data_IF_214725752350
#
_entry.id   IF_214725752350
#
_cell.length_a   1.000
_cell.length_b   1.000
_cell.length_c   1.000
_cell.angle_alpha   90.00
_cell.angle_beta   90.00
_cell.angle_gamma   90.00
#
_symmetry.space_group_name_H-M   'P 1'
#
loop_
_entity.id
_entity.type
_entity.pdbx_description
1 polymer ?
#
# COMPACT_ATOMS: atom_id res chain seq x y z
N UNK A 1 3.46 -39.48 13.70
CA UNK A 1 4.56 -38.94 12.72
C UNK A 1 4.67 -36.66 12.40
N UNK A 2 3.07 -36.59 12.31
CA UNK A 2 3.06 -35.38 12.13
C UNK A 2 3.62 -34.70 13.18
N UNK A 3 3.42 -34.57 14.74
CA UNK A 3 4.22 -34.01 15.63
C UNK A 3 5.63 -33.94 15.75
N UNK A 4 6.21 -35.01 15.63
CA UNK A 4 7.72 -34.62 15.40
C UNK A 4 8.26 -33.65 13.96
N UNK A 5 7.62 -33.65 12.51
CA UNK A 5 7.82 -32.86 12.03
C UNK A 5 7.69 -31.58 12.08
N UNK A 6 6.17 -31.49 12.70
CA UNK A 6 6.36 -29.67 13.16
C UNK A 6 6.69 -29.24 14.17
N UNK A 7 7.73 -30.17 15.44
CA UNK A 7 8.32 -29.88 15.69
C UNK A 7 9.74 -29.28 15.17
N UNK A 8 10.35 -30.12 14.32
CA UNK A 8 10.95 -29.92 13.72
C UNK A 8 11.49 -29.04 12.83
N UNK A 9 10.26 -28.47 11.97
CA UNK A 9 9.76 -27.41 11.28
C UNK A 9 10.01 -26.17 11.85
N UNK A 10 9.41 -25.97 12.81
CA UNK A 10 9.43 -24.58 13.98
C UNK A 10 10.88 -24.45 14.55
N UNK A 11 11.69 -25.60 15.01
CA UNK A 11 12.99 -25.44 15.28
C UNK A 11 13.64 -24.82 14.18
N UNK A 12 13.61 -25.81 12.83
CA UNK A 12 14.62 -25.14 11.66
C UNK A 12 14.02 -23.29 11.37
N UNK A 13 12.58 -22.99 11.86
CA UNK A 13 12.32 -21.40 11.68
C UNK A 13 12.93 -20.84 12.51
N UNK A 14 13.37 -21.21 13.83
CA UNK A 14 13.31 -20.59 14.63
C UNK A 14 15.31 -20.64 14.98
N UNK A 15 15.87 -21.35 14.16
CA UNK A 15 17.19 -21.49 13.93
C UNK A 15 17.70 -21.10 12.96
N UNK A 16 16.40 -20.53 11.72
CA UNK A 16 16.93 -19.71 10.31
C UNK A 16 16.28 -18.47 11.24
N UNK A 17 15.30 -18.02 11.90
CA UNK A 17 15.61 -17.00 12.59
C UNK A 17 16.84 -16.23 13.35
N UNK A 18 17.26 -17.37 14.03
CA UNK A 18 18.59 -17.25 14.81
C UNK A 18 19.56 -16.93 14.06
N UNK A 19 19.80 -17.46 12.56
CA UNK A 19 20.71 -17.07 12.34
C UNK A 19 20.97 -16.14 11.59
N UNK A 20 19.89 -15.72 10.80
CA UNK A 20 19.34 -14.37 10.21
C UNK A 20 19.48 -12.98 11.13
N UNK A 21 19.13 -13.50 12.17
CA UNK A 21 19.62 -12.67 13.20
C UNK A 21 20.73 -12.12 13.59
N UNK A 22 21.68 -13.86 13.59
CA UNK A 22 23.50 -13.21 13.94
C UNK A 22 23.75 -12.47 13.05
N UNK A 23 23.40 -12.85 11.73
CA UNK A 23 24.06 -11.93 10.80
C UNK A 23 23.96 -10.80 10.67
N UNK A 24 22.46 -9.94 11.36
CA UNK A 24 22.40 -8.84 12.01
C UNK A 24 23.03 -8.03 12.61
N UNK A 25 23.13 -9.02 13.85
CA UNK A 25 24.09 -9.14 15.39
C UNK A 25 25.58 -8.57 14.69
N UNK A 26 26.29 -9.32 13.56
CA UNK A 26 27.65 -9.34 13.05
C UNK A 26 27.77 -8.36 12.48
N UNK A 27 26.45 -7.22 11.99
CA UNK A 27 26.52 -6.15 10.63
C UNK A 27 26.72 -4.82 11.52
N UNK A 28 25.95 -5.05 13.11
CA UNK A 28 26.47 -3.94 14.23
C UNK A 28 27.85 -3.51 14.41
N UNK A 29 28.51 -1.96 13.94
CA UNK A 29 29.80 -1.89 14.49
C UNK A 29 29.80 -1.62 15.94
N UNK A 30 30.75 -3.19 16.54
CA UNK A 30 30.45 -2.84 18.45
C UNK A 30 30.81 -3.83 19.19
N UNK A 31 30.51 -5.10 18.32
CA UNK A 31 30.58 -6.08 18.99
C UNK A 31 31.97 -7.17 18.60
N UNK A 32 33.18 -6.21 19.54
CA UNK A 32 34.46 -7.35 19.57
C UNK A 32 35.41 -6.85 20.56
N UNK A 33 34.99 -7.96 21.10
CA UNK A 33 36.16 -8.32 22.64
C UNK A 33 36.98 -8.69 22.32
N UNK A 34 38.48 -7.05 21.99
CA UNK A 34 39.17 -7.36 21.47
C UNK A 34 40.48 -8.06 22.32
N UNK A 35 41.04 -9.26 22.39
CA UNK A 35 42.18 -9.33 22.75
C UNK A 35 43.32 -8.74 21.88
N UNK A 36 44.33 -8.41 22.51
CA UNK A 36 45.18 -7.76 22.41
C UNK A 36 45.95 -8.57 21.41
N UNK A 37 46.64 -8.20 20.24
CA UNK A 37 47.56 -8.69 19.24
C UNK A 37 47.96 -7.86 18.01
N UNK A 38 48.74 -7.19 18.55
CA UNK A 38 49.88 -6.01 17.22
C UNK A 38 49.79 -5.67 15.83
N UNK A 39 50.18 -4.92 15.63
CA UNK A 39 50.80 -4.72 14.37
C UNK A 39 50.31 -5.06 13.19
N UNK A 40 50.05 -3.90 12.31
CA UNK A 40 50.14 -3.67 10.55
C UNK A 40 48.86 -2.24 10.20
N UNK A 41 48.93 -1.52 9.68
CA UNK A 41 47.90 -0.48 9.29
C UNK A 41 46.50 -1.07 8.47
N UNK A 42 45.57 -0.42 8.19
CA UNK A 42 44.59 -0.36 7.77
C UNK A 42 44.01 1.14 6.89
N UNK A 43 44.03 0.92 5.61
CA UNK A 43 42.83 1.51 4.88
C UNK A 43 42.96 0.46 3.88
N UNK A 44 41.60 0.21 3.45
CA UNK A 44 40.53 1.22 2.29
C UNK A 44 39.33 1.33 2.44
N UNK A 45 38.81 2.86 2.66
CA UNK A 45 38.07 3.47 2.73
C UNK A 45 36.94 2.04 2.18
N UNK A 46 35.56 1.53 3.02
CA UNK A 46 34.31 1.22 2.89
C UNK A 46 33.62 2.65 3.00
N UNK A 47 33.43 3.11 2.12
CA UNK A 47 32.14 4.48 2.30
C UNK A 47 30.63 4.10 2.45
N UNK A 48 30.27 3.80 4.07
CA UNK A 48 28.73 3.06 3.60
C UNK A 48 27.69 4.64 2.64
N UNK A 49 28.05 3.86 1.26
CA UNK A 49 26.72 4.80 0.66
C UNK A 49 25.25 4.23 1.65
N UNK A 50 24.97 5.67 2.02
CA UNK A 50 23.71 5.53 2.85
C UNK A 50 22.72 4.68 1.86
N UNK A 51 21.46 3.70 2.27
CA UNK A 51 20.32 3.67 1.44
C UNK A 51 19.90 4.30 1.65
N UNK A 52 19.62 5.73 1.08
CA UNK A 52 18.74 5.90 0.31
C UNK A 52 18.26 5.32 -0.63
N UNK A 53 17.02 4.52 0.17
CA UNK A 53 16.57 3.34 -0.47
C UNK A 53 14.98 4.35 -1.65
N UNK A 54 15.07 4.88 -2.16
CA UNK A 54 14.22 5.04 -3.32
C UNK A 54 14.63 3.39 -3.83
N UNK A 55 13.07 2.98 -3.71
CA UNK A 55 13.02 1.34 -4.15
C UNK A 55 13.55 1.70 -5.52
N UNK A 56 14.88 1.19 -6.23
CA UNK A 56 14.95 1.03 -7.11
C UNK A 56 14.51 -0.49 -7.78
N UNK A 57 15.02 -1.23 -9.06
CA UNK A 57 14.11 -2.11 -9.82
C UNK A 57 14.81 -3.39 -9.05
N UNK A 58 16.21 -3.38 -8.41
CA UNK A 58 17.02 -4.69 -8.29
C UNK A 58 16.26 -5.42 -7.17
N UNK A 59 14.98 -4.96 -6.44
CA UNK A 59 14.27 -5.78 -5.40
C UNK A 59 12.92 -6.30 -6.09
N UNK A 60 12.66 -5.92 -7.38
CA UNK A 60 11.87 -6.82 -8.18
C UNK A 60 11.82 -7.76 -8.78
N UNK A 61 12.83 -8.17 -9.04
CA UNK A 61 14.12 -8.91 -9.43
C UNK A 61 14.21 -10.49 -8.18
N UNK A 62 14.70 -9.92 -6.90
CA UNK A 62 14.94 -10.13 -6.21
C UNK A 62 13.42 -11.35 -6.02
N UNK A 63 12.39 -10.51 -5.43
CA UNK A 63 10.80 -11.13 -5.52
C UNK A 63 10.71 -11.86 -6.47
N UNK A 64 11.07 -11.23 -7.85
CA UNK A 64 10.96 -12.46 -8.94
C UNK A 64 11.07 -13.89 -9.19
N UNK A 65 12.53 -13.56 -8.82
CA UNK A 65 13.28 -14.88 -8.79
C UNK A 65 13.27 -15.78 -7.63
N UNK A 66 12.41 -14.92 -6.61
CA UNK A 66 11.76 -15.61 -5.16
C UNK A 66 10.80 -16.64 -5.26
N UNK A 67 9.83 -16.26 -6.14
CA UNK A 67 8.60 -16.34 -6.62
C UNK A 67 8.91 -17.51 -7.53
N UNK A 68 9.76 -17.27 -8.46
CA UNK A 68 10.32 -18.64 -9.31
C UNK A 68 11.02 -20.30 -8.70
N UNK A 69 11.87 -19.70 -7.41
CA UNK A 69 12.59 -20.48 -6.83
C UNK A 69 11.43 -21.19 -6.20
N UNK A 70 9.89 -20.42 -5.34
CA UNK A 70 9.00 -20.76 -4.35
C UNK A 70 8.33 -21.73 -5.69
N UNK A 71 7.75 -21.69 -6.86
CA UNK A 71 6.67 -22.02 -7.71
C UNK A 71 7.95 -23.93 -8.16
N UNK A 72 9.35 -23.57 -7.98
CA UNK A 72 9.91 -24.47 -8.55
C UNK A 72 10.06 -25.54 -7.27
N UNK A 73 10.08 -25.18 -6.11
CA UNK A 73 10.01 -26.09 -4.87
C UNK A 73 8.85 -26.60 -4.08
N UNK A 74 7.78 -26.73 -5.01
CA UNK A 74 6.81 -27.87 -4.80
C UNK A 74 6.56 -27.73 -3.35
N UNK A 75 5.90 -26.56 -2.57
CA UNK A 75 5.27 -26.30 -1.64
C UNK A 75 3.38 -26.47 -1.98
N UNK A 76 3.45 -27.49 -1.77
CA UNK A 76 1.85 -27.88 -1.75
C UNK A 76 0.75 -27.17 -0.74
N UNK A 77 -0.02 -26.93 -0.71
CA UNK A 77 -1.18 -26.40 0.12
C UNK A 77 -1.27 -25.33 0.60
N UNK A 78 -1.53 -24.32 -0.51
CA UNK A 78 -2.32 -22.95 -0.61
C UNK A 78 -2.36 -22.24 -1.87
N UNK A 79 -1.32 -22.42 -2.35
CA UNK A 79 -1.64 -21.51 -4.00
C UNK A 79 -2.30 -22.54 -5.11
N UNK A 80 -3.99 -23.17 -4.55
CA UNK A 80 -4.10 -23.96 -5.41
C UNK A 80 -5.70 -23.03 -6.30
N UNK A 81 -5.76 -21.88 -5.09
CA UNK A 81 -7.00 -20.84 -5.88
C UNK A 81 -6.27 -19.75 -6.66
N UNK A 82 -4.75 -20.09 -7.37
CA UNK A 82 -4.13 -19.13 -7.84
C UNK A 82 -3.50 -19.99 -9.32
N UNK A 83 -3.51 -20.79 -9.45
CA UNK A 83 -2.98 -21.79 -10.48
C UNK A 83 -4.31 -22.30 -11.52
N UNK A 84 -5.31 -22.26 -11.08
CA UNK A 84 -6.59 -22.60 -12.02
C UNK A 84 -6.95 -21.46 -12.81
N UNK A 85 -6.51 -19.91 -12.00
CA UNK A 85 -6.48 -18.48 -12.98
C UNK A 85 -5.55 -18.29 -13.90
N UNK A 86 -4.74 -19.11 -13.46
CA UNK A 86 -3.87 -18.54 -15.03
C UNK A 86 -3.75 -19.71 -15.65
N UNK A 87 -4.65 -20.89 -15.85
CA UNK A 87 -5.47 -21.27 -16.99
C UNK A 87 -6.24 -21.25 -17.72
N UNK A 88 -7.32 -20.30 -17.29
CA UNK A 88 -8.63 -19.28 -17.36
C UNK A 88 -7.67 -18.16 -17.85
N UNK A 89 -6.96 -17.39 -17.39
CA UNK A 89 -6.62 -16.34 -18.03
C UNK A 89 -5.79 -16.64 -19.66
N UNK A 90 -4.98 -18.00 -19.98
CA UNK A 90 -5.09 -18.22 -21.13
C UNK A 90 -6.05 -18.47 -22.26
N UNK A 91 -6.55 -18.96 -21.82
CA UNK A 91 -8.49 -19.30 -22.65
C UNK A 91 -8.90 -17.75 -22.68
N UNK A 92 -8.90 -16.84 -21.92
CA UNK A 92 -9.54 -15.70 -21.96
C UNK A 92 -9.55 -15.19 -23.72
N UNK A 93 -8.54 -15.23 -24.67
CA UNK A 93 -8.18 -14.64 -25.99
C UNK A 93 -9.24 -15.53 -26.83
N UNK A 94 -9.46 -16.52 -26.26
CA UNK A 94 -10.53 -18.07 -27.20
C UNK A 94 -11.55 -17.49 -26.08
N UNK A 95 -12.01 -16.96 -25.52
CA UNK A 95 -13.72 -17.51 -25.18
C UNK A 95 -14.55 -16.67 -25.90
N UNK A 96 -14.00 -15.89 -26.76
CA UNK A 96 -15.69 -15.18 -27.72
C UNK A 96 -14.88 -15.69 -29.25
N UNK A 97 -14.51 -16.50 -29.07
CA UNK A 97 -13.90 -16.67 -31.00
C UNK A 97 -14.87 -17.60 -31.40
N UNK A 98 -15.73 -17.66 -30.66
CA UNK A 98 -17.39 -18.96 -31.63
C UNK A 98 -18.14 -17.49 -31.43
N UNK A 99 -18.11 -16.76 -31.07
CA UNK A 99 -19.17 -15.49 -30.88
C UNK A 99 -19.16 -14.41 -32.38
N UNK A 100 -20.57 -14.24 -33.23
CA UNK A 100 -20.52 -13.73 -34.21
C UNK A 100 -19.68 -12.54 -34.25
N UNK A 101 -19.21 -11.54 -35.26
CA UNK A 101 -18.56 -11.27 -35.52
C UNK A 101 -18.60 -9.54 -34.74
N UNK A 102 -20.02 -9.11 -34.78
CA UNK A 102 -20.82 -8.22 -33.97
C UNK A 102 -20.06 -8.33 -32.58
N UNK A 103 -20.33 -9.52 -31.88
CA UNK A 103 -20.60 -10.08 -30.64
C UNK A 103 -19.22 -10.45 -30.14
N UNK A 104 -17.99 -10.32 -30.76
CA UNK A 104 -16.43 -10.56 -29.95
C UNK A 104 -16.15 -9.97 -29.78
N UNK A 105 -15.79 -8.59 -29.66
CA UNK A 105 -15.52 -7.80 -28.54
C UNK A 105 -16.50 -6.80 -27.78
N UNK A 106 -15.58 -6.27 -26.80
CA UNK A 106 -16.51 -5.13 -26.12
C UNK A 106 -16.53 -4.25 -27.21
N UNK A 107 -15.64 -3.42 -28.38
CA UNK A 107 -16.00 -2.20 -29.00
C UNK A 107 -16.50 -2.65 -29.69
N UNK A 108 -16.86 -3.91 -30.59
CA UNK A 108 -17.68 -3.96 -31.52
C UNK A 108 -19.56 -4.10 -30.80
N UNK A 109 -19.34 -4.36 -29.80
CA UNK A 109 -21.17 -5.16 -29.42
C UNK A 109 -21.13 -3.18 -28.79
N UNK A 110 -20.49 -2.14 -28.32
CA UNK A 110 -20.26 -0.85 -27.67
C UNK A 110 -20.79 -0.04 -28.80
N UNK A 111 -20.07 -0.47 -30.24
CA UNK A 111 -20.59 0.17 -31.20
C UNK A 111 -21.83 -0.14 -32.30
N UNK A 112 -21.97 -1.57 -31.76
CA UNK A 112 -23.84 -2.21 -32.02
C UNK A 112 -24.97 -1.41 -31.29
N UNK A 113 -24.52 -0.81 -29.74
CA UNK A 113 -25.60 -0.33 -28.76
C UNK A 113 -25.52 1.08 -29.46
N UNK A 114 -24.50 1.50 -30.03
CA UNK A 114 -24.56 2.97 -29.76
C UNK A 114 -25.07 3.44 -31.45
N UNK A 115 -24.92 2.27 -32.45
CA UNK A 115 -25.76 2.65 -33.47
C UNK A 115 -27.16 2.17 -33.31
N UNK A 116 -27.55 1.44 -32.72
CA UNK A 116 -29.34 0.99 -32.48
C UNK A 116 -29.71 2.32 -31.74
N UNK A 117 -29.30 2.97 -30.82
CA UNK A 117 -29.77 4.46 -30.16
C UNK A 117 -29.78 5.29 -31.00
N UNK A 118 -29.10 5.57 -31.96
CA UNK A 118 -28.95 6.18 -32.95
C UNK A 118 -30.11 6.21 -34.23
N UNK A 119 -30.01 4.88 -34.18
CA UNK A 119 -31.13 4.88 -35.59
C UNK A 119 -32.03 4.77 -35.17
N UNK A 120 -32.91 4.04 -34.06
CA UNK A 120 -33.71 3.68 -33.28
C UNK A 120 -34.21 4.25 -31.99
N UNK A 121 -33.66 5.79 -31.80
CA UNK A 121 -34.02 5.79 -30.08
C UNK A 121 -34.93 5.30 -29.34
N UNK A 122 -36.42 5.53 -30.19
CA UNK A 122 -37.61 5.21 -29.43
C UNK A 122 -37.45 3.67 -29.06
N UNK A 123 -36.94 2.76 -29.86
CA UNK A 123 -37.06 1.47 -29.61
C UNK A 123 -35.66 0.83 -28.81
N UNK A 124 -34.87 1.98 -28.78
CA UNK A 124 -33.76 1.28 -28.03
C UNK A 124 -33.96 1.69 -26.08
N UNK A 125 -34.64 2.92 -25.88
CA UNK A 125 -35.93 3.28 -25.12
C UNK A 125 -36.77 2.50 -24.31
N UNK A 126 -37.63 1.83 -25.25
CA UNK A 126 -38.87 0.65 -25.09
C UNK A 126 -38.33 -0.42 -24.71
N UNK A 127 -37.10 -1.01 -25.22
CA UNK A 127 -36.40 -2.13 -25.06
C UNK A 127 -35.44 -2.14 -23.43
N UNK A 128 -35.44 -0.99 -22.74
CA UNK A 128 -34.41 -0.59 -21.49
C UNK A 128 -33.06 -0.91 -21.99
N UNK A 129 -32.96 -0.56 -23.02
CA UNK A 129 -31.10 -1.16 -23.97
C UNK A 129 -30.26 -0.37 -22.24
N UNK A 130 -30.61 1.14 -22.05
CA UNK A 130 -29.27 1.95 -21.20
C UNK A 130 -29.17 0.97 -19.70
N UNK A 131 -30.74 0.71 -19.35
CA UNK A 131 -30.57 0.02 -18.12
C UNK A 131 -30.00 -1.19 -17.99
N UNK A 132 -29.68 -2.13 -19.17
CA UNK A 132 -29.63 -3.64 -19.30
C UNK A 132 -27.96 -2.99 -20.04
N UNK A 133 -27.46 -2.44 -20.64
CA UNK A 133 -26.15 -2.08 -20.73
C UNK A 133 -24.81 -2.84 -20.03
N UNK A 134 -25.02 -2.53 -18.81
CA UNK A 134 -24.18 -2.60 -17.97
C UNK A 134 -24.26 -4.05 -18.02
N UNK A 135 -24.56 -5.02 -17.77
CA UNK A 135 -24.79 -6.56 -18.45
C UNK A 135 -24.63 -7.18 -19.02
N UNK A 136 -24.67 -6.30 -19.92
CA UNK A 136 -24.44 -6.86 -21.62
C UNK A 136 -22.75 -6.73 -22.07
N UNK A 137 -22.49 -5.29 -21.03
CA UNK A 137 -20.61 -5.34 -21.18
C UNK A 137 -20.04 -6.08 -19.69
N UNK A 138 -20.53 -6.65 -19.30
CA UNK A 138 -20.05 -7.62 -17.70
C UNK A 138 -18.85 -8.66 -18.23
N UNK A 139 -19.52 -9.44 -19.65
CA UNK A 139 -18.47 -10.80 -19.60
C UNK A 139 -16.95 -10.07 -19.93
N UNK A 140 -17.19 -9.31 -20.50
CA UNK A 140 -15.50 -8.44 -21.15
C UNK A 140 -14.79 -7.78 -20.15
N UNK A 141 -15.55 -7.56 -19.43
CA UNK A 141 -15.00 -6.43 -17.85
C UNK A 141 -14.64 -7.47 -16.85
N UNK A 142 -15.48 -8.57 -16.76
CA UNK A 142 -15.14 -9.54 -15.89
C UNK A 142 -13.40 -10.45 -16.34
N UNK A 143 -13.35 -10.51 -18.06
CA UNK A 143 -12.15 -11.22 -18.42
C UNK A 143 -11.21 -10.29 -18.09
N UNK A 144 -11.35 -9.27 -18.18
CA UNK A 144 -9.89 -8.15 -18.21
C UNK A 144 -9.80 -7.87 -16.17
N UNK A 145 -10.91 -8.05 -15.45
CA UNK A 145 -10.74 -7.90 -14.16
C UNK A 145 -10.11 -9.01 -13.46
N UNK A 146 -10.32 -10.24 -13.96
CA UNK A 146 -9.45 -11.84 -13.72
C UNK A 146 -8.31 -11.31 -13.95
N UNK A 147 -7.37 -10.62 -14.48
CA UNK A 147 -5.84 -10.33 -14.80
C UNK A 147 -5.66 -8.82 -13.90
N UNK A 148 -6.30 -8.58 -13.20
CA UNK A 148 -6.15 -7.36 -12.72
C UNK A 148 -5.82 -7.69 -11.54
N UNK A 149 -4.71 -6.62 -11.08
CA UNK A 149 -4.16 -6.71 -8.75
C UNK A 149 -4.95 -6.01 -8.71
N UNK A 150 -5.93 -5.73 -7.31
CA UNK A 150 -6.24 -4.52 -7.20
C UNK A 150 -5.82 -3.95 -6.17
N UNK A 151 -4.62 -4.31 -5.23
CA UNK A 151 -3.69 -3.57 -4.71
C UNK A 151 -2.64 -2.81 -5.35
N UNK A 152 -1.81 -3.20 -6.65
CA UNK A 152 -1.21 -2.23 -7.31
C UNK A 152 -1.68 -1.21 -7.72
N UNK A 153 -1.16 0.21 -7.24
CA UNK A 153 -1.13 1.54 -7.44
C UNK A 153 -0.64 1.87 -8.93
N UNK A 154 -0.26 1.23 -9.37
CA UNK A 154 0.45 1.08 -11.02
C UNK A 154 -0.46 0.84 -11.43
N UNK A 155 -1.54 0.31 -11.15
CA UNK A 155 -2.13 -0.40 -12.78
C UNK A 155 -4.08 0.02 -11.85
N UNK A 156 -4.36 0.79 -11.70
CA UNK A 156 -5.72 1.34 -11.36
C UNK A 156 -6.77 0.57 -11.90
N UNK A 157 -7.94 0.13 -11.78
CA UNK A 157 -8.78 -0.55 -12.63
C UNK A 157 -9.47 0.57 -13.93
N UNK A 158 -9.29 2.29 -13.58
CA UNK A 158 -9.13 3.09 -14.76
C UNK A 158 -8.44 3.22 -15.97
N UNK A 159 -7.30 2.11 -16.20
CA UNK A 159 -6.34 2.43 -16.96
C UNK A 159 -6.47 0.77 -17.56
N UNK A 160 -8.23 -0.38 -17.37
CA UNK A 160 -7.79 -1.39 -17.91
C UNK A 160 -8.67 -0.86 -19.33
N UNK A 161 -8.48 -1.37 -20.33
CA UNK A 161 -9.08 -1.13 -21.74
C UNK A 161 -10.65 -0.92 -21.29
N UNK A 162 -11.43 -1.81 -20.67
CA UNK A 162 -12.70 -1.53 -20.85
C UNK A 162 -13.04 -0.21 -20.43
N UNK A 163 -12.14 0.45 -19.27
CA UNK A 163 -12.90 1.28 -18.65
C UNK A 163 -12.78 2.89 -19.85
N UNK A 164 -11.98 2.28 -20.53
CA UNK A 164 -11.35 3.83 -21.85
C UNK A 164 -12.72 3.62 -22.92
N UNK A 165 -13.13 2.26 -23.16
CA UNK A 165 -14.10 1.51 -24.36
C UNK A 165 -15.38 2.39 -23.61
N UNK A 166 -15.14 2.33 -22.08
CA UNK A 166 -16.99 2.51 -21.69
C UNK A 166 -17.13 4.10 -21.42
N UNK A 167 -16.08 4.78 -20.78
CA UNK A 167 -16.32 6.11 -20.69
C UNK A 167 -16.62 6.81 -21.40
N UNK A 168 -16.74 6.75 -22.75
CA UNK A 168 -17.52 7.73 -23.56
C UNK A 168 -18.85 6.99 -24.12
N UNK A 169 -19.25 6.06 -23.96
CA UNK A 169 -20.69 5.43 -24.31
C UNK A 169 -21.48 5.73 -23.52
N UNK A 170 -22.41 5.95 -24.65
CA UNK A 170 -23.80 6.88 -24.31
C UNK A 170 -23.56 8.79 -24.62
N UNK A 171 -22.16 8.89 -24.66
CA UNK A 171 -21.45 10.38 -25.67
C UNK A 171 -21.73 10.57 -26.52
N UNK A 172 -22.63 11.19 -27.26
CA UNK A 172 -22.94 11.91 -28.78
C UNK A 172 -21.45 11.81 -29.41
N UNK A 173 -21.21 11.05 -30.53
CA UNK A 173 -20.02 11.55 -31.45
C UNK A 173 -20.51 13.15 -32.23
N UNK A 174 -20.14 14.20 -30.92
CA UNK A 174 -20.41 15.26 -31.57
C UNK A 174 -18.63 16.08 -31.58
N UNK A 175 -17.79 14.97 -31.80
CA UNK A 175 -16.11 15.48 -32.33
C UNK A 175 -16.05 14.61 -33.62
N UNK A 176 -17.22 14.77 -34.65
CA UNK A 176 -16.71 14.98 -36.37
C UNK A 176 -18.41 14.86 -36.92
N UNK A 177 -18.40 16.25 -36.99
CA UNK A 177 -18.62 17.61 -38.28
C UNK A 177 -20.22 17.53 -38.24
N UNK A 178 -20.51 18.85 -36.98
CA UNK A 178 -21.68 19.44 -37.39
C UNK A 178 -21.40 21.08 -36.57
N UNK A 179 -20.72 21.59 -37.55
CA UNK A 179 -20.97 23.06 -37.02
C UNK A 179 -22.11 23.28 -37.95
N UNK A 180 -23.67 23.52 -37.72
CA UNK A 180 -24.73 23.57 -38.24
C UNK A 180 -25.49 23.93 -37.16
N UNK A 181 -25.85 25.50 -37.24
CA UNK A 181 -26.85 25.95 -36.84
C UNK A 181 -28.14 25.22 -35.59
N UNK A 182 -28.36 25.44 -34.78
CA UNK A 182 -29.27 26.71 -34.07
C UNK A 182 -30.59 25.15 -33.87
N UNK A 183 -30.57 24.89 -32.47
CA UNK A 183 -31.62 24.33 -31.80
C UNK A 183 -31.23 24.17 -30.60
N UNK A 184 -32.48 24.90 -29.70
CA UNK A 184 -31.56 24.67 -28.10
C UNK A 184 -31.59 23.21 -27.48
N UNK A 185 -29.69 23.48 -27.13
CA UNK A 185 -29.56 22.31 -26.53
C UNK A 185 -30.62 21.98 -25.37
N UNK A 186 -31.11 20.30 -25.57
CA UNK A 186 -31.82 19.68 -24.38
C UNK A 186 -30.57 18.64 -23.85
N UNK A 187 -30.07 20.67 -22.84
CA UNK A 187 -28.95 20.01 -21.32
C UNK A 187 -30.20 19.93 -20.44
N UNK A 188 -31.04 18.40 -20.24
CA UNK A 188 -31.52 17.96 -19.34
C UNK A 188 -31.94 16.26 -20.24
N UNK A 189 -31.01 15.78 -19.57
CA UNK A 189 -31.20 14.49 -18.94
C UNK A 189 -30.20 13.65 -18.72
N UNK A 190 -29.85 13.04 -16.88
CA UNK A 190 -28.60 12.23 -17.20
C UNK A 190 -29.44 11.04 -18.02
N UNK A 191 -28.67 10.93 -19.09
CA UNK A 191 -28.77 9.21 -19.82
C UNK A 191 -28.18 8.35 -19.26
N UNK A 192 -29.56 7.04 -18.70
CA UNK A 192 -29.31 6.04 -18.07
C UNK A 192 -27.98 4.93 -18.78
N UNK A 193 -27.31 5.57 -19.99
CA UNK A 193 -26.26 5.34 -20.35
C UNK A 193 -24.89 5.62 -19.46
N UNK A 194 -25.33 6.78 -19.09
CA UNK A 194 -24.02 7.45 -18.11
C UNK A 194 -23.65 6.95 -17.16
N UNK A 195 -24.88 6.02 -16.44
CA UNK A 195 -24.38 5.41 -15.11
C UNK A 195 -23.78 3.58 -15.68
N UNK A 196 -23.27 3.66 -17.12
CA UNK A 196 -23.20 2.02 -17.27
C UNK A 196 -21.71 1.83 -16.34
N UNK A 197 -20.85 2.98 -16.23
CA UNK A 197 -19.63 2.74 -15.62
C UNK A 197 -19.48 2.46 -14.15
N UNK A 198 -20.31 3.44 -13.27
CA UNK A 198 -20.80 3.23 -12.37
C UNK A 198 -21.32 1.88 -11.99
N UNK A 199 -22.35 1.31 -12.08
CA UNK A 199 -22.78 0.19 -12.44
C UNK A 199 -22.03 -0.78 -12.57
N UNK A 200 -21.09 -1.12 -13.82
CA UNK A 200 -20.31 -2.51 -13.36
C UNK A 200 -18.69 -1.66 -12.54
N UNK A 201 -18.70 -0.44 -12.23
CA UNK A 201 -17.95 -0.30 -10.68
C UNK A 201 -18.49 -1.19 -9.58
N UNK A 202 -19.64 -0.84 -9.53
CA UNK A 202 -20.13 -1.30 -8.01
C UNK A 202 -20.65 -2.93 -8.12
N UNK A 203 -20.90 -3.54 -9.52
CA UNK A 203 -20.91 -5.05 -9.84
C UNK A 203 -20.11 -5.81 -9.89
N UNK A 204 -19.28 -5.46 -10.52
CA UNK A 204 -17.61 -5.90 -10.55
C UNK A 204 -16.67 -5.55 -9.71
N UNK A 205 -16.26 -4.44 -10.43
CA UNK A 205 -15.13 -3.86 -9.24
C UNK A 205 -15.22 -3.83 -7.69
N UNK A 206 -16.32 -3.46 -7.10
CA UNK A 206 -16.26 -3.11 -5.40
C UNK A 206 -16.29 -4.63 -5.21
N UNK A 207 -17.08 -5.94 -5.44
CA UNK A 207 -16.53 -6.98 -5.25
C UNK A 207 -15.57 -7.69 -4.86
N UNK A 208 -14.86 -7.09 -6.35
CA UNK A 208 -12.92 -7.66 -6.24
C UNK A 208 -12.20 -7.11 -4.75
N UNK A 209 -12.92 -5.35 -4.74
CA UNK A 209 -12.03 -4.88 -4.04
C UNK A 209 -12.18 -5.17 -2.48
N UNK A 210 -13.79 -5.63 -2.53
CA UNK A 210 -14.35 -6.61 -0.92
C UNK A 210 -12.82 -7.67 -0.91
N UNK A 211 -12.65 -8.65 -1.60
CA UNK A 211 -12.34 -9.73 -1.62
C UNK A 211 -10.71 -9.70 -1.72
N UNK A 212 -10.00 -8.48 -2.50
CA UNK A 212 -8.62 -7.59 -1.88
C UNK A 212 -8.07 -7.30 -0.64
N UNK A 213 -9.38 -6.45 -0.04
CA UNK A 213 -9.23 -5.99 1.01
C UNK A 213 -9.69 -6.96 2.23
N UNK A 214 -10.25 -7.85 1.92
CA UNK A 214 -10.58 -9.04 3.13
C UNK A 214 -9.52 -9.31 4.13
N UNK A 215 -9.92 -9.47 5.45
CA UNK A 215 -8.86 -9.84 6.74
C UNK A 215 -8.03 -11.41 5.92
N UNK A 216 -6.53 -10.50 5.77
CA UNK A 216 -5.61 -11.93 5.86
C UNK A 216 -5.03 -11.39 4.04
N UNK A 217 -5.94 -11.21 3.33
CA UNK A 217 -5.55 -10.66 1.73
C UNK A 217 -4.93 -9.63 1.53
N UNK A 218 -4.89 -8.71 2.73
CA UNK A 218 -4.25 -7.26 2.52
C UNK A 218 -3.08 -7.33 4.00
N UNK A 219 -2.40 -6.78 3.60
CA UNK A 219 -1.01 -6.12 5.04
C UNK A 219 -1.15 -4.83 4.82
N UNK A 220 -1.64 -4.34 6.16
CA UNK A 220 -1.94 -3.15 6.91
C UNK A 220 -0.01 -2.62 6.87
N UNK A 221 0.91 -3.34 7.21
CA UNK A 221 2.18 -3.13 7.06
C UNK A 221 2.83 -2.70 5.85
N UNK A 222 2.33 -3.43 4.92
CA UNK A 222 3.01 -3.22 3.62
C UNK A 222 2.80 -2.05 3.21
N UNK A 223 3.26 -0.84 2.90
CA UNK A 223 3.09 0.15 2.31
C UNK A 223 2.75 0.38 0.66
N UNK A 224 3.40 -0.52 0.23
CA UNK A 224 2.83 -0.52 -1.11
C UNK A 224 1.73 -0.82 -1.38
N UNK A 225 1.31 -2.16 -0.64
CA UNK A 225 -0.14 -2.54 -0.39
C UNK A 225 -1.58 -1.21 -0.26
N UNK A 226 -1.30 -0.83 1.23
CA UNK A 226 -1.29 0.29 1.55
C UNK A 226 -1.46 1.59 0.48
N UNK A 227 -0.76 2.04 -0.18
CA UNK A 227 -0.53 2.60 -1.05
C UNK A 227 -2.18 2.14 -2.29
N UNK A 228 -1.80 0.54 -2.82
CA UNK A 228 -2.91 0.50 -3.90
C UNK A 228 -4.36 0.38 -2.85
N UNK A 229 -4.62 0.32 -1.78
CA UNK A 229 -5.44 0.56 -1.09
C UNK A 229 -6.19 1.58 -1.59
N UNK A 230 -5.41 2.63 -0.33
CA UNK A 230 -5.83 4.31 -0.88
C UNK A 230 -5.93 4.68 -2.14
N UNK A 231 -5.67 4.29 -3.01
CA UNK A 231 -5.90 4.54 -4.25
C UNK A 231 -7.24 3.70 -5.12
N UNK A 232 -7.79 2.19 -4.36
CA UNK A 232 -8.47 1.81 -4.78
C UNK A 232 -9.72 2.34 -4.59
N UNK A 233 -9.72 2.82 -2.79
CA UNK A 233 -10.61 3.14 -2.04
C UNK A 233 -10.85 5.00 -3.06
N UNK A 234 -10.11 5.73 -3.13
CA UNK A 234 -10.44 7.31 -4.27
C UNK A 234 -10.90 6.58 -5.09
N UNK A 235 -10.55 5.89 -5.57
CA UNK A 235 -11.13 5.61 -6.81
C UNK A 235 -12.59 4.64 -7.26
N UNK A 236 -13.12 4.41 -5.96
CA UNK A 236 -14.14 3.67 -5.61
C UNK A 236 -15.17 4.77 -5.36
N UNK A 237 -14.45 5.97 -4.50
CA UNK A 237 -15.28 7.08 -4.18
C UNK A 237 -15.92 7.95 -5.11
N UNK A 238 -14.87 8.31 -6.00
CA UNK A 238 -15.04 8.74 -7.57
C UNK A 238 -16.29 8.25 -8.47
N UNK A 239 -16.53 6.48 -7.80
CA UNK A 239 -17.28 6.20 -9.38
C UNK A 239 -18.67 5.50 -8.81
N UNK A 240 -18.59 5.75 -6.98
CA UNK A 240 -20.09 5.06 -6.70
C UNK A 240 -20.70 6.44 -5.92
N UNK A 241 -21.39 7.62 -6.11
CA UNK A 241 -21.39 8.56 -5.20
C UNK A 241 -24.03 7.99 -4.57
N UNK A 242 -23.59 6.99 -4.63
CA UNK A 242 -25.57 6.47 -4.41
C UNK A 242 -25.12 5.07 -3.80
N UNK A 243 -23.49 4.27 -3.56
CA UNK A 243 -23.66 3.40 -2.56
C UNK A 243 -22.67 3.78 -1.31
N UNK A 244 -23.06 5.01 -0.51
CA UNK A 244 -22.14 5.04 0.28
C UNK A 244 -22.04 4.20 1.28
N UNK A 245 -23.41 3.45 1.58
CA UNK A 245 -23.29 2.11 2.32
C UNK A 245 -22.47 0.82 2.14
N UNK A 246 -22.32 0.55 1.11
CA UNK A 246 -21.50 -0.28 0.72
C UNK A 246 -20.15 -0.36 0.31
N UNK A 247 -19.69 1.47 0.11
CA UNK A 247 -18.41 1.85 0.91
C UNK A 247 -17.93 1.88 1.93
N UNK A 248 -18.93 2.53 2.54
CA UNK A 248 -18.97 2.70 4.25
C UNK A 248 -18.39 1.73 4.93
N UNK A 249 -19.14 0.15 4.80
CA UNK A 249 -18.91 -1.14 5.10
C UNK A 249 -17.65 -2.02 4.73
N UNK A 250 -16.94 -1.33 3.23
CA UNK A 250 -15.52 -1.73 3.12
C UNK A 250 -14.93 -0.61 4.17
N UNK A 251 -14.57 0.08 4.14
CA UNK A 251 -14.05 1.46 5.13
C UNK A 251 -13.74 0.86 5.97
N UNK A 252 -15.19 0.61 6.95
CA UNK A 252 -15.01 -0.39 8.04
C UNK A 252 -14.11 -1.04 8.01
N UNK A 253 -14.25 -2.26 7.56
CA UNK A 253 -13.44 -3.47 7.25
C UNK A 253 -12.29 -3.32 7.56
N UNK A 254 -11.60 -1.97 6.51
CA UNK A 254 -10.21 -1.36 6.61
C UNK A 254 -10.01 -0.98 7.70
N UNK A 255 -10.92 -0.34 8.25
CA UNK A 255 -10.45 0.37 9.80
C UNK A 255 -9.74 -0.76 11.13
N UNK A 256 -10.90 -1.83 10.84
CA UNK A 256 -10.68 -2.55 11.72
C UNK A 256 -9.62 -3.18 11.85
N UNK A 257 -8.99 -4.02 10.22
CA UNK A 257 -7.78 -4.49 10.11
C UNK A 257 -6.50 -3.44 10.92
N UNK A 258 -6.68 -2.28 10.45
CA UNK A 258 -5.63 -1.18 10.67
C UNK A 258 -5.36 -0.92 12.13
N UNK A 259 -6.71 -1.28 13.03
CA UNK A 259 -6.55 -0.93 14.39
C UNK A 259 -6.02 -2.26 14.30
N UNK A 260 -6.34 -3.15 14.44
CA UNK A 260 -6.17 -4.56 14.83
C UNK A 260 -4.63 -4.57 14.60
N UNK A 261 -4.02 -4.47 13.28
CA UNK A 261 -2.46 -4.16 12.94
C UNK A 261 -1.51 -3.14 13.98
N UNK A 262 -1.92 -2.30 14.57
CA UNK A 262 -1.56 -1.03 15.44
C UNK A 262 -1.66 -1.85 16.52
N UNK A 263 -2.96 -2.55 17.11
CA UNK A 263 -2.98 -3.34 18.38
C UNK A 263 -1.89 -4.52 18.42
N UNK A 264 -1.84 -5.30 17.20
CA UNK A 264 -0.44 -6.09 17.27
C UNK A 264 0.69 -5.87 17.59
N UNK A 265 0.94 -4.61 17.01
CA UNK A 265 2.49 -3.80 16.72
C UNK A 265 2.66 -3.31 18.11
N UNK A 266 1.76 -2.60 18.49
CA UNK A 266 1.75 -2.32 20.31
C UNK A 266 1.89 -3.51 21.61
N UNK A 267 1.36 -4.69 21.04
CA UNK A 267 1.14 -5.82 21.86
C UNK A 267 2.59 -6.03 22.33
N UNK A 268 3.01 -6.49 23.37
CA UNK A 268 4.19 -7.14 24.46
C UNK A 268 4.62 -6.15 24.94
N UNK A 269 5.53 -6.15 25.87
CA UNK A 269 6.79 -5.01 26.36
C UNK A 269 6.66 -3.82 25.65
N UNK A 270 7.03 -3.22 27.12
CA UNK A 270 6.89 -1.77 26.71
C UNK A 270 8.13 -1.33 25.62
N UNK A 271 8.18 -0.28 24.81
CA UNK A 271 9.37 0.06 23.56
C UNK A 271 10.70 0.15 24.35
N UNK A 272 10.02 0.93 25.55
CA UNK A 272 11.46 1.36 26.06
C UNK A 272 12.23 -0.06 27.20
N UNK A 273 12.91 -0.87 26.38
CA UNK A 273 14.12 -1.82 27.55
C UNK A 273 15.22 -0.43 27.87
N UNK A 274 15.17 -1.24 29.26
CA UNK A 274 16.74 -0.46 30.09
C UNK A 274 17.82 -0.74 28.94
N UNK A 275 18.87 0.30 29.22
CA UNK A 275 19.43 0.50 28.27
C UNK A 275 20.88 -0.51 28.47
N UNK A 276 20.80 -0.98 29.68
CA UNK A 276 21.62 -2.48 30.07
C UNK A 276 21.69 -3.56 29.01
N UNK A 277 19.93 -3.78 29.22
CA UNK A 277 19.78 -4.83 28.46
C UNK A 277 19.64 -5.27 26.85
N UNK A 278 19.40 -3.40 26.50
CA UNK A 278 19.82 -3.50 24.93
C UNK A 278 21.54 -3.96 24.68
N UNK A 279 22.16 -3.40 25.48
CA UNK A 279 23.80 -3.44 25.27
C UNK A 279 23.96 -4.53 25.71
N UNK A 280 23.77 -5.64 26.52
CA UNK A 280 24.03 -7.01 26.69
C UNK A 280 23.32 -7.98 25.76
N UNK A 281 22.50 -8.01 25.72
CA UNK A 281 21.72 -8.57 24.66
C UNK A 281 21.12 -8.28 23.07
N UNK A 282 22.08 -9.10 22.07
CA UNK A 282 21.85 -8.43 20.94
C UNK A 282 20.46 -8.68 20.04
N UNK A 283 19.88 -10.20 20.66
CA UNK A 283 18.15 -10.41 20.10
C UNK A 283 17.53 -9.09 20.22
N UNK A 284 17.73 -8.79 21.47
CA UNK A 284 16.47 -7.93 22.45
C UNK A 284 16.45 -6.30 21.61
N UNK A 285 18.08 -6.36 21.15
CA UNK A 285 18.09 -4.54 19.91
C UNK A 285 17.25 -5.00 18.91
N UNK A 286 17.67 -6.56 18.42
CA UNK A 286 16.84 -6.77 16.96
C UNK A 286 15.35 -6.46 16.80
N UNK A 287 14.77 -7.00 18.25
CA UNK A 287 13.43 -6.80 18.41
C UNK A 287 13.17 -5.57 18.97
N UNK A 288 13.58 -4.63 19.21
CA UNK A 288 13.55 -3.15 19.27
C UNK A 288 13.44 -2.48 17.94
N UNK A 289 14.13 -2.94 17.16
CA UNK A 289 14.51 -2.59 16.11
C UNK A 289 13.21 -3.10 14.74
N UNK A 290 12.72 -4.12 14.89
CA UNK A 290 11.59 -4.70 14.27
C UNK A 290 10.79 -3.85 14.70
N UNK A 291 10.34 -3.81 16.05
CA UNK A 291 9.18 -3.19 16.43
C UNK A 291 9.09 -1.93 16.16
N UNK A 292 10.01 -1.02 16.49
CA UNK A 292 10.41 0.58 15.46
C UNK A 292 9.94 0.87 14.37
N UNK A 293 10.21 -0.78 13.51
CA UNK A 293 10.43 -0.71 12.02
C UNK A 293 8.91 -0.98 11.63
N UNK A 294 8.35 -2.22 12.69
CA UNK A 294 7.14 -2.32 11.83
C UNK A 294 5.65 -0.67 12.44
N UNK A 295 6.07 -0.22 13.53
CA UNK A 295 5.29 1.41 13.95
C UNK A 295 5.42 2.01 12.98
N UNK A 296 6.71 2.13 12.66
CA UNK A 296 6.92 3.45 11.47
C UNK A 296 6.05 3.34 9.69
N UNK A 297 6.12 1.50 9.73
CA UNK A 297 5.76 1.31 8.30
C UNK A 297 4.07 1.45 8.65
N UNK A 298 3.54 1.85 9.46
CA UNK A 298 2.19 1.49 10.19
C UNK A 298 1.67 3.13 10.34
N UNK A 299 2.69 3.86 10.53
CA UNK A 299 2.68 5.07 10.18
C UNK A 299 2.36 5.43 9.18
N UNK A 300 3.24 5.32 8.23
CA UNK A 300 3.03 5.62 6.88
C UNK A 300 1.93 4.93 5.75
N UNK A 301 1.56 3.75 6.43
CA UNK A 301 0.78 3.21 5.74
C UNK A 301 -0.83 4.05 6.35
N UNK A 302 -0.74 4.59 7.56
CA UNK A 302 -2.09 5.82 7.83
C UNK A 302 -1.97 6.91 7.28
N UNK A 303 -1.08 7.06 7.14
CA UNK A 303 -0.66 8.60 6.24
C UNK A 303 -1.25 8.31 5.25
N UNK A 304 -1.16 7.65 4.03
CA UNK A 304 -1.37 7.29 2.74
C UNK A 304 -3.24 6.90 3.03
N UNK A 305 -3.60 6.77 4.13
CA UNK A 305 -4.94 6.55 4.57
C UNK A 305 -5.75 7.37 5.09
N UNK A 306 -4.97 8.35 5.28
CA UNK A 306 -5.66 9.76 5.80
C UNK A 306 -6.27 10.67 4.53
N UNK A 307 -5.22 10.33 3.81
CA UNK A 307 -5.72 11.36 2.55
C UNK A 307 -7.14 10.91 2.20
N UNK A 308 -7.72 9.55 1.87
CA UNK A 308 -8.62 9.23 1.28
C UNK A 308 -9.77 8.57 1.82
N UNK A 309 -9.37 9.08 3.23
CA UNK A 309 -10.63 8.63 4.11
C UNK A 309 -11.19 9.33 5.45
N UNK A 310 -12.54 9.59 5.63
CA UNK A 310 -13.05 10.54 6.14
C UNK A 310 -12.69 10.44 7.68
N UNK A 311 -12.85 11.31 8.61
CA UNK A 311 -13.14 11.82 9.57
C UNK A 311 -11.98 12.15 10.67
N UNK A 312 -10.28 11.98 10.20
CA UNK A 312 -8.92 12.18 11.33
C UNK A 312 -9.06 11.26 11.87
N UNK A 313 -9.70 9.79 11.93
CA UNK A 313 -9.21 8.81 12.49
C UNK A 313 -7.95 8.35 12.60
N UNK A 314 -7.50 7.80 11.34
CA UNK A 314 -6.11 7.66 11.02
C UNK A 314 -5.17 8.66 11.56
N UNK A 315 -5.37 9.92 11.58
CA UNK A 315 -4.39 11.10 12.09
C UNK A 315 -4.59 10.49 13.62
N UNK A 316 -5.60 10.47 14.19
CA UNK A 316 -5.67 10.18 15.73
C UNK A 316 -4.93 9.13 15.81
N UNK A 317 -4.78 7.92 15.33
CA UNK A 317 -4.42 6.31 15.92
C UNK A 317 -3.23 6.69 15.40
N UNK A 318 -2.71 7.03 14.63
CA UNK A 318 -1.28 7.75 14.08
C UNK A 318 -0.28 8.45 15.16
N UNK A 319 -1.14 9.15 15.81
CA UNK A 319 -0.20 10.47 16.63
C UNK A 319 -0.06 9.72 18.14
N UNK A 320 -1.87 9.71 18.45
CA UNK A 320 -1.43 8.84 19.74
C UNK A 320 -0.95 7.31 20.07
N UNK A 321 -1.65 6.37 19.33
CA UNK A 321 -1.08 5.36 19.53
C UNK A 321 0.45 4.97 19.01
N UNK A 322 0.59 5.38 18.23
CA UNK A 322 1.58 4.95 17.08
C UNK A 322 3.56 5.84 17.48
N UNK A 323 2.94 7.06 17.12
CA UNK A 323 3.68 8.20 17.56
C UNK A 323 4.06 8.93 18.90
N UNK A 324 3.10 8.69 19.71
CA UNK A 324 3.22 8.67 21.19
C UNK A 324 3.51 7.36 22.11
N UNK A 325 2.80 6.53 21.72
CA UNK A 325 2.87 5.11 22.03
C UNK A 325 4.22 4.29 22.18
N UNK A 326 4.35 4.64 21.13
CA UNK A 326 5.87 3.48 20.68
C UNK A 326 7.33 4.13 19.93
N UNK A 327 6.66 5.05 18.91
CA UNK A 327 8.27 5.55 18.17
C UNK A 327 8.83 7.02 19.10
N UNK A 328 7.77 6.97 19.58
CA UNK A 328 8.74 8.85 20.62
C UNK A 328 9.48 7.72 21.84
N UNK A 329 9.12 7.07 22.84
CA UNK A 329 9.57 6.79 23.98
C UNK A 329 10.64 5.87 22.94
N UNK A 330 11.08 5.12 22.03
CA UNK A 330 12.05 4.32 21.51
C UNK A 330 12.94 5.42 21.17
N UNK A 331 12.78 7.04 20.84
CA UNK A 331 14.13 7.61 20.66
C UNK A 331 14.62 8.14 21.66
N UNK A 332 13.63 8.43 22.82
CA UNK A 332 13.94 9.48 23.74
C UNK A 332 14.83 8.26 24.85
N UNK A 333 14.46 6.46 24.43
CA UNK A 333 15.55 5.46 25.10
C UNK A 333 16.63 5.70 24.42
N UNK A 334 17.05 5.92 23.38
CA UNK A 334 18.21 5.62 22.36
C UNK A 334 19.83 6.35 22.55
N UNK A 335 19.52 7.69 22.84
CA UNK A 335 20.51 8.49 23.15
C UNK A 335 21.48 8.00 24.29
N UNK A 336 21.25 7.27 24.83
CA UNK A 336 22.37 6.67 26.29
C UNK A 336 23.09 5.53 25.50
N UNK A 337 22.69 4.81 23.90
CA UNK A 337 23.24 3.76 23.49
C UNK A 337 23.97 4.23 22.41
N UNK A 338 23.49 5.29 21.09
CA UNK A 338 24.32 5.52 19.96
C UNK A 338 23.14 6.73 19.43
N UNK A 339 23.88 8.06 19.75
CA UNK A 339 23.25 9.06 19.09
C UNK A 339 22.55 9.38 17.97
N UNK A 340 23.45 9.05 16.83
CA UNK A 340 23.46 8.83 15.46
C UNK A 340 22.36 7.72 15.07
N UNK A 341 22.09 6.74 15.67
CA UNK A 341 20.48 5.72 15.77
C UNK A 341 19.33 6.74 15.98
N UNK A 342 19.69 7.72 16.90
CA UNK A 342 18.57 8.61 17.67
C UNK A 342 18.11 9.22 16.74
N UNK A 343 19.21 10.00 16.24
CA UNK A 343 19.13 11.36 14.90
C UNK A 343 18.77 10.52 13.48
N UNK A 344 18.82 9.02 13.31
CA UNK A 344 18.58 8.91 12.17
C UNK A 344 16.95 8.09 12.47
N UNK A 345 16.48 7.73 13.61
CA UNK A 345 15.16 7.35 13.82
C UNK A 345 14.09 8.65 13.74
N UNK A 346 14.68 10.06 14.64
CA UNK A 346 13.98 10.55 14.42
C UNK A 346 13.56 11.25 13.28
N UNK A 347 14.58 11.13 12.32
CA UNK A 347 14.24 11.74 10.69
C UNK A 347 13.22 10.68 10.03
N UNK A 348 13.34 9.99 10.40
CA UNK A 348 12.63 8.96 9.87
C UNK A 348 10.93 8.94 9.75
N UNK A 349 10.77 9.15 11.41
CA UNK A 349 9.94 9.90 12.02
C UNK A 349 8.97 11.35 11.36
N UNK A 350 10.25 12.23 11.35
CA UNK A 350 9.66 13.49 10.80
C UNK A 350 9.34 13.34 9.42
N UNK A 351 9.82 12.37 8.43
CA UNK A 351 9.58 11.85 7.07
C UNK A 351 8.38 11.35 6.90
N UNK A 352 7.71 10.61 7.49
CA UNK A 352 6.57 9.95 7.76
C UNK A 352 5.34 10.62 7.91
N UNK A 353 5.53 12.19 8.78
CA UNK A 353 4.27 12.64 9.31
C UNK A 353 3.90 13.57 7.71
N UNK A 354 3.24 13.85 7.54
CA UNK A 354 2.28 14.41 6.60
C UNK A 354 2.17 15.93 7.25
N UNK A 355 2.36 17.03 5.94
CA UNK A 355 2.48 18.57 5.94
C UNK A 355 1.04 18.82 7.41
N UNK A 356 -0.14 18.51 6.69
CA UNK A 356 -1.54 18.67 7.58
C UNK A 356 -1.64 18.38 8.90
N UNK A 357 -0.55 17.08 9.30
CA UNK A 357 -0.51 16.25 10.78
C UNK A 357 0.05 17.60 11.58
N UNK A 358 1.64 17.76 11.14
CA UNK A 358 2.30 19.03 11.42
C UNK A 358 1.76 20.55 11.48
N UNK A 359 0.90 20.75 10.65
CA UNK A 359 0.36 22.65 10.69
C UNK A 359 -0.91 22.34 11.22
N UNK A 360 -1.62 21.08 11.75
CA UNK A 360 -2.63 21.27 12.71
C UNK A 360 -2.29 22.42 13.78
N UNK A 361 -3.43 23.18 14.16
CA UNK A 361 -3.07 24.12 15.30
C UNK A 361 -5.04 23.96 15.72
N UNK A 362 -4.69 23.11 17.51
CA UNK A 362 -3.58 23.32 18.21
C UNK A 362 -2.64 21.86 17.71
N UNK A 363 -0.99 22.45 17.48
CA UNK A 363 0.29 21.19 17.66
C UNK A 363 -0.45 20.10 18.88
N UNK A 364 -0.29 18.60 17.57
CA UNK A 364 -0.60 18.06 18.74
C UNK A 364 0.94 17.34 19.39
N UNK A 365 0.74 17.04 21.11
CA UNK A 365 1.71 17.46 21.64
C UNK A 365 2.50 16.08 21.39
N UNK A 366 1.93 15.23 20.59
CA UNK A 366 3.54 14.27 20.55
C UNK A 366 4.27 14.58 19.26
N UNK A 367 4.20 15.44 18.38
CA UNK A 367 4.30 16.19 17.07
C UNK A 367 5.42 17.10 17.81
N UNK A 368 4.88 18.23 18.92
CA UNK A 368 6.03 19.36 19.58
C UNK A 368 6.97 18.18 20.53
N UNK A 369 6.69 17.14 21.04
CA UNK A 369 7.36 16.23 21.74
C UNK A 369 8.37 15.95 20.88
N UNK A 370 8.05 15.25 19.75
CA UNK A 370 9.56 14.86 18.89
C UNK A 370 10.49 16.39 18.56
N UNK A 371 9.87 17.62 18.11
CA UNK A 371 10.79 18.75 17.92
C UNK A 371 11.77 19.22 18.85
N UNK A 372 11.15 18.79 20.19
CA UNK A 372 12.05 18.87 21.46
C UNK A 372 13.21 17.64 21.23
N UNK A 373 12.46 16.88 21.46
CA UNK A 373 13.59 15.98 21.25
C UNK A 373 14.71 15.92 20.31
N UNK A 374 14.14 16.04 18.91
CA UNK A 374 15.22 16.74 18.11
C UNK A 374 16.36 17.70 17.98
N UNK A 375 15.81 17.98 18.88
CA UNK A 375 16.63 19.48 19.40
C UNK A 375 17.69 19.41 19.98
N UNK A 376 16.88 18.79 21.33
CA UNK A 376 17.63 18.36 22.31
C UNK A 376 19.14 17.26 21.32
N UNK A 377 18.75 16.62 20.76
CA UNK A 377 19.55 15.30 19.97
C UNK A 377 20.69 16.65 19.08
N UNK A 378 20.28 17.50 18.73
CA UNK A 378 21.30 17.94 17.54
C UNK A 378 22.16 18.96 18.55
N UNK A 379 21.55 19.06 20.16
CA UNK A 379 22.31 20.13 20.98
C UNK A 379 23.83 19.35 21.45
N UNK A 380 23.41 17.78 21.41
CA UNK A 380 24.33 16.90 21.75
C UNK A 380 25.08 16.52 21.17
N UNK A 381 25.55 16.40 19.67
CA UNK A 381 25.64 16.31 18.30
C UNK A 381 27.03 17.16 18.13
N UNK A 382 28.51 16.29 18.77
CA UNK A 382 29.52 17.01 18.29
C UNK A 382 29.98 17.53 16.78
N UNK A 383 31.39 18.14 16.51
CA UNK A 383 31.69 18.68 15.40
C UNK A 383 32.73 17.57 14.81
N UNK A 384 32.16 16.19 14.83
CA UNK A 384 32.34 15.01 13.85
C UNK A 384 31.57 14.29 13.70
N UNK A 385 30.22 14.50 13.84
CA UNK A 385 28.95 13.90 13.25
C UNK A 385 27.89 14.89 12.11
N UNK A 386 28.85 15.16 10.98
CA UNK A 386 28.19 16.14 10.03
C UNK A 386 27.22 15.60 9.72
N UNK A 387 26.89 14.41 9.33
CA UNK A 387 25.45 14.07 8.80
C UNK A 387 24.54 13.92 9.51
N UNK A 388 24.59 13.33 10.84
CA UNK A 388 23.33 12.87 11.68
C UNK A 388 23.01 14.33 11.97
N UNK A 389 23.64 15.23 11.46
CA UNK A 389 23.27 16.89 12.22
C UNK A 389 22.62 17.24 11.15
N UNK A 390 23.01 17.43 9.98
CA UNK A 390 22.34 17.31 8.40
C UNK A 390 20.82 16.95 8.67
N UNK A 391 20.93 15.64 8.79
CA UNK A 391 19.89 14.92 9.14
C UNK A 391 18.81 15.19 9.76
N UNK A 392 19.37 16.14 11.27
CA UNK A 392 18.23 16.74 12.20
C UNK A 392 18.10 17.76 11.95
N UNK A 393 18.87 18.62 11.33
CA UNK A 393 18.53 19.94 11.21
C UNK A 393 17.31 19.77 9.59
N UNK A 394 17.32 18.75 8.87
CA UNK A 394 16.40 18.33 7.04
C UNK A 394 15.10 18.15 8.21
N UNK A 395 15.07 17.14 9.16
CA UNK A 395 14.19 16.26 10.30
C UNK A 395 13.06 18.11 11.20
N UNK A 396 14.17 18.54 11.55
CA UNK A 396 13.22 19.87 12.11
C UNK A 396 12.80 20.84 11.11
N UNK A 397 13.71 20.90 10.22
CA UNK A 397 12.95 22.00 8.81
C UNK A 397 11.12 21.85 8.42
N UNK A 398 11.41 20.13 7.95
CA UNK A 398 10.10 19.47 7.87
C UNK A 398 9.13 19.55 8.77
N UNK A 399 9.19 19.43 10.24
CA UNK A 399 8.36 19.85 11.86
C UNK A 399 8.14 21.73 11.40
N UNK A 400 8.95 22.39 11.18
CA UNK A 400 8.57 23.55 10.91
C UNK A 400 9.51 24.56 12.45
N UNK A 401 9.91 23.82 13.26
CA UNK A 401 10.90 23.80 14.58
C UNK A 401 12.13 24.89 14.29
#
# INVERSE_FOLDING_TARGET
NAGAWARQEAQRKAEAGDAALERLVAALPGSGVREAGSTGSPDPELEFHGATSSESEGDVDEYRNTRDKILQAGWGLDFHIFVEDIGEIVAADTLFLDAAEPYGTLRAVRAELDGWRRRQPAAYRDAYVAAAAPALFAPWVRLELLAWEPLDARAPFTDLAWYSQLFTFGQGDEQEGAAGEGGPAATTTNNEDDLTVPRLVSSLVLPAARRALAPGAWSPLSVRQSRGAAALLAALEDHLPGEEAAVAELNAGVRAAVEEAVAEALAGPPPVRPAAVLAAAPRARLHAAARFNRALRLLRSLALLDEVMPGGWARQLALDRLLAGALLPAVSATPAITPALAAERGARMAGALLPPWIQAVPRHPAVAALGENLEALRARQGEGEAEARARLETALGMLGA
#
